data_IF_070622919461
#
_entry.id   IF_070622919461
#
_cell.length_a   1.000
_cell.length_b   1.000
_cell.length_c   1.000
_cell.angle_alpha   90.00
_cell.angle_beta   90.00
_cell.angle_gamma   90.00
#
_symmetry.space_group_name_H-M   'P 1'
#
loop_
_entity.id
_entity.type
_entity.pdbx_description
1 polymer ?
#
# COMPACT_ATOMS: atom_id res chain seq x y z
N UNK A 1 36.24 -24.38 -31.39
CA UNK A 1 35.81 -23.79 -32.67
C UNK A 1 35.74 -22.29 -32.52
N UNK A 2 37.47 -22.21 -32.72
CA UNK A 2 37.87 -21.02 -34.05
C UNK A 2 36.42 -20.37 -34.57
N UNK A 3 37.10 -19.18 -34.93
CA UNK A 3 38.31 -18.32 -34.64
C UNK A 3 37.80 -16.82 -35.75
N UNK A 4 38.58 -16.08 -35.34
CA UNK A 4 39.14 -14.51 -36.15
C UNK A 4 38.95 -13.24 -35.58
N UNK A 5 39.64 -12.88 -34.27
CA UNK A 5 40.73 -11.46 -35.57
C UNK A 5 40.15 -10.22 -35.87
N UNK A 6 40.81 -9.06 -35.76
CA UNK A 6 41.75 -8.26 -35.72
C UNK A 6 41.40 -7.45 -36.15
N UNK A 7 42.35 -6.20 -35.40
CA UNK A 7 43.43 -5.13 -35.54
C UNK A 7 43.71 -4.18 -34.50
N UNK A 8 45.14 -4.04 -34.75
CA UNK A 8 46.02 -3.36 -33.93
C UNK A 8 46.29 -1.97 -34.68
N UNK A 9 46.89 -1.13 -33.77
CA UNK A 9 48.29 -0.22 -34.23
C UNK A 9 47.27 1.43 -34.84
N UNK A 10 48.04 2.35 -34.38
CA UNK A 10 48.75 2.85 -33.74
C UNK A 10 49.15 4.57 -33.70
N UNK A 11 49.11 4.87 -32.67
CA UNK A 11 49.90 6.23 -32.63
C UNK A 11 49.88 7.35 -33.15
N UNK A 12 49.72 8.32 -33.08
CA UNK A 12 50.42 9.57 -33.28
C UNK A 12 50.13 11.19 -32.16
N UNK A 13 51.63 11.92 -31.40
CA UNK A 13 50.80 12.63 -30.41
C UNK A 13 51.23 14.43 -31.52
N UNK A 14 50.30 14.98 -30.98
CA UNK A 14 50.62 16.49 -31.40
C UNK A 14 50.12 17.34 -30.60
N UNK A 15 51.11 18.38 -29.33
CA UNK A 15 50.57 19.30 -28.94
C UNK A 15 50.59 20.45 -29.29
N UNK A 16 49.55 21.25 -29.97
CA UNK A 16 49.27 22.82 -29.87
C UNK A 16 48.88 23.96 -29.10
N UNK A 17 49.70 25.11 -28.94
CA UNK A 17 48.72 25.75 -28.12
C UNK A 17 47.79 26.69 -28.53
N UNK A 18 46.88 27.57 -28.21
CA UNK A 18 46.60 28.92 -28.64
C UNK A 18 45.39 29.48 -28.06
N UNK A 19 44.98 30.23 -26.64
CA UNK A 19 43.89 31.19 -26.83
C UNK A 19 42.93 31.54 -27.79
N UNK A 20 41.72 31.31 -26.71
CA UNK A 20 40.14 32.62 -27.90
C UNK A 20 39.29 32.49 -26.97
N UNK A 21 39.04 33.48 -25.77
CA UNK A 21 37.71 34.05 -25.29
C UNK A 21 36.81 34.50 -26.92
N UNK A 22 36.14 34.38 -26.63
CA UNK A 22 34.87 35.05 -27.77
C UNK A 22 33.85 34.86 -26.93
N UNK A 23 33.03 36.15 -26.73
CA UNK A 23 31.53 35.83 -26.50
C UNK A 23 30.91 35.48 -27.33
N UNK A 24 29.90 34.28 -27.31
CA UNK A 24 28.57 34.49 -28.09
C UNK A 24 27.21 34.16 -27.72
N UNK A 25 25.92 34.50 -27.65
CA UNK A 25 25.39 34.30 -27.10
C UNK A 25 24.46 32.90 -27.60
N UNK A 26 23.59 32.69 -26.85
CA UNK A 26 22.80 31.52 -27.27
C UNK A 26 22.76 30.35 -27.34
N UNK A 27 22.70 29.46 -26.03
CA UNK A 27 21.70 28.35 -25.40
C UNK A 27 21.78 27.89 -24.36
N UNK A 28 20.54 28.19 -23.76
CA UNK A 28 19.86 28.18 -22.86
C UNK A 28 19.54 26.03 -23.28
N UNK A 29 20.72 25.40 -22.75
CA UNK A 29 20.17 23.91 -22.67
C UNK A 29 19.14 24.12 -21.28
N UNK A 30 18.21 24.10 -21.81
CA UNK A 30 17.09 23.63 -21.04
C UNK A 30 17.59 22.29 -20.75
N UNK A 31 17.92 22.19 -19.24
CA UNK A 31 17.98 20.87 -18.35
C UNK A 31 16.38 20.44 -18.42
N UNK A 32 16.29 19.31 -19.61
CA UNK A 32 14.94 19.04 -18.89
C UNK A 32 14.87 17.92 -18.06
N UNK A 33 15.15 18.39 -16.68
CA UNK A 33 14.79 17.34 -15.22
C UNK A 33 13.05 17.23 -15.62
N UNK A 34 13.68 15.92 -16.13
CA UNK A 34 12.73 14.78 -15.54
C UNK A 34 12.47 14.70 -14.75
N UNK A 35 11.54 15.76 -14.37
CA UNK A 35 10.41 15.80 -13.25
C UNK A 35 9.70 14.94 -12.88
N UNK A 36 10.48 13.56 -11.94
CA UNK A 36 9.86 12.45 -11.27
C UNK A 36 7.84 13.03 -11.45
N UNK A 37 7.19 12.20 -11.35
CA UNK A 37 5.96 12.68 -11.45
C UNK A 37 5.61 12.47 -9.55
N UNK A 38 5.00 14.26 -9.60
CA UNK A 38 5.08 14.44 -8.33
C UNK A 38 3.30 13.39 -7.40
N UNK A 39 4.53 12.65 -6.39
CA UNK A 39 3.10 11.80 -6.07
C UNK A 39 2.22 12.81 -4.80
N UNK A 40 1.21 12.40 -5.00
CA UNK A 40 -0.08 13.16 -4.16
C UNK A 40 0.75 13.00 -2.48
N UNK A 41 0.59 13.65 -1.90
CA UNK A 41 1.22 13.65 -0.62
C UNK A 41 -0.19 12.90 0.40
N UNK A 42 0.08 11.85 1.20
CA UNK A 42 -0.59 10.91 1.99
C UNK A 42 -0.81 11.81 2.92
N UNK A 43 -1.77 12.10 3.59
CA UNK A 43 -2.05 11.84 5.04
C UNK A 43 -1.30 12.18 6.00
N UNK A 44 -0.68 12.44 7.20
CA UNK A 44 0.84 12.47 8.16
C UNK A 44 -0.60 11.23 8.76
N UNK A 45 -0.44 10.34 9.78
CA UNK A 45 -0.32 9.87 10.88
C UNK A 45 -0.52 10.41 11.85
N UNK A 46 -1.39 11.27 12.56
CA UNK A 46 -1.52 12.21 13.45
C UNK A 46 -1.00 12.08 15.15
N UNK A 47 -1.10 10.43 15.56
CA UNK A 47 -0.65 9.59 16.50
C UNK A 47 -0.05 8.27 16.16
N UNK A 48 1.01 7.95 15.89
CA UNK A 48 1.60 6.29 15.34
C UNK A 48 0.69 5.62 16.55
N UNK A 49 0.15 4.56 16.26
CA UNK A 49 -0.32 3.29 17.02
C UNK A 49 0.59 2.24 17.31
N UNK A 50 0.32 1.88 18.45
CA UNK A 50 1.18 0.38 19.19
C UNK A 50 1.03 -1.04 18.17
N UNK A 51 2.10 -1.38 17.21
CA UNK A 51 1.48 -2.21 16.40
C UNK A 51 2.46 -3.58 16.12
N UNK A 52 3.24 -3.51 17.06
CA UNK A 52 4.19 -4.68 17.38
C UNK A 52 3.46 -5.71 17.59
N UNK A 53 2.20 -6.62 18.14
CA UNK A 53 1.62 -7.62 18.18
C UNK A 53 0.99 -7.38 16.72
N UNK A 54 0.26 -6.53 16.02
CA UNK A 54 -0.01 -6.92 15.13
C UNK A 54 0.32 -7.12 13.81
N UNK A 55 1.82 -6.64 14.02
CA UNK A 55 2.73 -7.05 12.86
C UNK A 55 3.12 -8.82 12.99
N UNK A 56 3.79 -8.96 14.13
CA UNK A 56 3.82 -10.30 14.69
C UNK A 56 2.95 -11.83 14.71
N UNK A 57 1.50 -11.21 14.93
CA UNK A 57 0.50 -11.99 14.54
C UNK A 57 -0.73 -10.92 14.19
N UNK A 58 -0.95 -10.92 12.58
CA UNK A 58 -2.18 -10.14 11.70
C UNK A 58 -3.09 -10.16 12.67
N UNK A 59 -3.50 -11.62 13.42
CA UNK A 59 -5.18 -11.93 13.65
C UNK A 59 -5.30 -11.44 15.40
N UNK A 60 -3.92 -10.69 16.12
CA UNK A 60 -4.46 -9.66 16.86
C UNK A 60 -5.41 -8.53 16.65
N UNK A 61 -5.60 -8.35 15.51
CA UNK A 61 -6.30 -6.85 14.93
C UNK A 61 -7.36 -6.96 15.29
N UNK A 62 -8.10 -8.03 16.12
CA UNK A 62 -9.54 -7.92 16.94
C UNK A 62 -8.95 -8.76 17.45
N UNK A 63 -9.65 -8.59 18.98
CA UNK A 63 -9.96 -9.70 19.94
C UNK A 63 -11.22 -10.42 19.61
N UNK A 64 -11.17 -11.34 20.20
CA UNK A 64 -12.11 -12.82 20.27
C UNK A 64 -13.43 -12.39 20.21
N UNK A 65 -13.69 -11.23 21.38
CA UNK A 65 -14.94 -10.96 21.71
C UNK A 65 -15.26 -9.76 20.32
N UNK A 66 -14.72 -9.04 19.57
CA UNK A 66 -14.91 -7.75 18.92
C UNK A 66 -14.85 -8.69 17.36
N UNK A 67 -14.22 -9.64 17.32
CA UNK A 67 -14.42 -10.83 16.15
C UNK A 67 -15.77 -11.40 16.26
N UNK A 68 -16.90 -11.78 17.26
CA UNK A 68 -17.75 -12.24 17.65
C UNK A 68 -18.64 -11.39 17.48
N UNK A 69 -18.91 -9.88 17.74
CA UNK A 69 -19.41 -8.76 17.15
C UNK A 69 -19.48 -8.50 16.76
N UNK A 70 -18.93 -8.78 15.49
CA UNK A 70 -18.91 -8.19 14.00
C UNK A 70 -19.42 -9.47 13.26
N UNK A 71 -19.46 -10.70 14.07
CA UNK A 71 -20.19 -11.96 13.14
C UNK A 71 -19.10 -12.51 12.82
N UNK A 72 -18.15 -12.59 12.77
CA UNK A 72 -16.65 -13.35 12.52
C UNK A 72 -16.52 -14.66 13.39
N UNK A 73 -16.51 -16.03 12.84
CA UNK A 73 -15.81 -16.89 13.05
C UNK A 73 -14.52 -16.72 14.26
N UNK A 74 -14.33 -17.35 14.98
CA UNK A 74 -12.80 -17.27 15.88
C UNK A 74 -12.65 -18.94 16.08
N UNK A 75 -11.15 -19.26 16.25
CA UNK A 75 -10.09 -18.08 15.77
C UNK A 75 -10.14 -17.43 14.66
N UNK A 76 -9.79 -16.43 14.23
CA UNK A 76 -8.88 -15.96 12.35
C UNK A 76 -8.05 -16.99 12.45
N UNK A 77 -7.62 -17.03 11.03
CA UNK A 77 -6.48 -18.13 10.82
C UNK A 77 -5.72 -16.98 10.03
N UNK A 78 -4.08 -17.51 9.92
CA UNK A 78 -3.03 -16.82 9.16
C UNK A 78 -3.20 -17.38 7.89
N UNK A 79 -2.79 -16.43 6.78
CA UNK A 79 -2.42 -16.34 5.15
C UNK A 79 -0.97 -16.05 5.00
N UNK A 80 -0.31 -16.54 3.67
CA UNK A 80 0.21 -15.83 3.00
C UNK A 80 -0.64 -14.58 2.69
N UNK A 81 0.62 -13.50 2.72
CA UNK A 81 0.14 -11.79 1.96
C UNK A 81 1.10 -11.34 1.44
N UNK A 82 1.03 -10.28 0.54
CA UNK A 82 2.17 -9.31 -0.26
C UNK A 82 3.13 -8.54 0.66
N UNK A 83 2.62 -8.70 2.07
CA UNK A 83 4.23 -7.71 2.82
C UNK A 83 4.06 -8.83 4.01
N UNK A 84 4.31 -9.94 3.78
CA UNK A 84 4.30 -10.77 5.27
C UNK A 84 2.72 -11.72 5.47
N UNK A 85 2.65 -11.47 6.34
CA UNK A 85 1.57 -12.82 7.43
C UNK A 85 -0.17 -12.19 7.16
N UNK A 86 -0.77 -12.25 6.75
CA UNK A 86 -2.41 -11.63 6.87
C UNK A 86 -3.05 -12.47 7.72
N UNK A 87 -4.31 -11.85 8.87
CA UNK A 87 -4.97 -12.73 8.98
C UNK A 87 -6.39 -12.85 7.80
N UNK A 88 -6.92 -13.79 8.09
CA UNK A 88 -8.95 -13.93 7.81
C UNK A 88 -9.89 -14.60 8.82
N UNK A 89 -10.77 -14.30 8.75
CA UNK A 89 -11.93 -14.94 9.47
C UNK A 89 -13.02 -15.23 8.49
N UNK A 90 -13.92 -16.18 8.07
CA UNK A 90 -14.55 -16.34 7.97
C UNK A 90 -15.98 -15.88 8.79
N UNK A 91 -17.10 -15.61 8.03
CA UNK A 91 -18.20 -14.98 8.57
C UNK A 91 -18.85 -15.96 9.52
N UNK A 92 -19.34 -15.56 10.37
CA UNK A 92 -20.40 -16.89 11.11
C UNK A 92 -21.32 -17.11 10.83
N UNK A 93 -22.03 -16.28 9.66
CA UNK A 93 -23.47 -16.32 9.43
C UNK A 93 -23.56 -17.15 8.24
N UNK A 94 -22.31 -16.47 7.50
CA UNK A 94 -22.08 -17.02 5.83
C UNK A 94 -20.81 -17.70 5.40
N UNK A 95 -20.95 -19.00 5.14
CA UNK A 95 -19.58 -19.75 5.42
C UNK A 95 -18.72 -18.95 3.88
N UNK A 96 -18.96 -18.91 2.92
CA UNK A 96 -18.87 -17.97 1.72
C UNK A 96 -17.82 -17.52 1.82
N UNK A 97 -18.68 -16.44 2.88
CA UNK A 97 -18.00 -14.71 3.16
C UNK A 97 -16.09 -14.59 3.93
N UNK A 98 -15.49 -13.95 3.65
CA UNK A 98 -14.20 -14.08 4.33
C UNK A 98 -13.99 -12.13 4.63
N UNK A 99 -13.18 -12.14 5.46
CA UNK A 99 -12.62 -10.44 5.94
C UNK A 99 -10.76 -11.25 6.21
N UNK A 100 -10.30 -10.19 5.19
CA UNK A 100 -8.65 -10.01 5.14
C UNK A 100 -8.16 -9.16 6.10
N UNK A 101 -7.29 -8.66 6.92
CA UNK A 101 -6.28 -8.14 7.72
C UNK A 101 -5.24 -8.08 7.33
N UNK A 102 -4.33 -7.44 6.70
CA UNK A 102 -2.64 -7.90 6.01
C UNK A 102 -2.37 -5.95 6.77
N UNK A 103 -1.47 -6.51 7.63
CA UNK A 103 -0.17 -4.92 7.74
C UNK A 103 0.74 -4.79 6.69
N UNK A 104 1.24 -4.54 6.02
CA UNK A 104 2.15 -4.30 5.19
C UNK A 104 3.16 -3.31 5.57
N UNK A 105 4.19 -3.87 6.21
CA UNK A 105 5.33 -3.32 7.16
C UNK A 105 6.77 -3.50 6.40
N UNK A 106 6.74 -4.64 5.46
CA UNK A 106 8.53 -4.70 4.85
C UNK A 106 8.44 -3.43 3.86
N UNK A 107 7.51 -2.45 3.30
CA UNK A 107 7.54 -1.30 2.77
C UNK A 107 7.94 -0.04 2.92
N UNK A 108 8.21 -0.31 4.51
CA UNK A 108 8.03 1.25 5.39
C UNK A 108 7.58 2.65 4.73
N UNK A 109 6.33 2.37 3.84
CA UNK A 109 5.77 3.55 3.52
C UNK A 109 4.43 4.39 3.72
N UNK A 110 3.90 3.40 4.42
CA UNK A 110 2.59 3.75 5.32
C UNK A 110 1.80 3.74 4.03
N UNK A 111 0.72 4.97 4.14
CA UNK A 111 -0.10 5.25 3.50
C UNK A 111 0.30 6.11 2.08
N UNK A 112 1.64 6.12 2.47
CA UNK A 112 1.92 7.44 1.16
C UNK A 112 2.46 6.02 -0.01
N UNK A 113 2.58 4.62 -0.05
CA UNK A 113 2.88 3.65 -1.18
C UNK A 113 1.68 3.65 -1.52
N UNK A 114 0.20 3.62 -0.98
CA UNK A 114 -1.04 4.15 -1.56
C UNK A 114 -1.37 4.90 -2.39
N UNK A 115 -1.10 5.92 -1.73
CA UNK A 115 -1.17 6.92 -2.61
C UNK A 115 -0.17 7.02 -4.03
N UNK A 116 0.81 6.56 -3.84
CA UNK A 116 1.71 6.68 -5.07
C UNK A 116 1.21 6.06 -6.63
N UNK A 117 -0.04 4.74 -5.81
CA UNK A 117 -0.89 4.13 -6.95
C UNK A 117 -2.06 4.64 -7.14
N UNK A 118 -2.70 6.08 -6.73
CA UNK A 118 -4.02 6.46 -7.09
C UNK A 118 -4.06 6.76 -8.92
N UNK A 119 -3.01 6.76 -9.66
CA UNK A 119 -3.06 6.40 -10.76
C UNK A 119 -3.66 5.14 -11.56
N UNK A 120 -3.61 3.92 -10.70
CA UNK A 120 -3.86 2.66 -11.21
C UNK A 120 -5.03 2.74 -10.41
N UNK A 121 -6.18 3.20 -9.49
CA UNK A 121 -7.03 2.48 -8.74
C UNK A 121 -8.28 3.08 -9.54
N UNK A 122 -9.38 2.09 -9.62
CA UNK A 122 -10.37 2.36 -10.43
C UNK A 122 -11.30 2.79 -9.93
N UNK A 123 -10.71 2.70 -8.26
CA UNK A 123 -11.46 3.58 -7.00
C UNK A 123 -10.59 4.14 -6.15
N UNK A 124 -10.40 5.23 -5.51
CA UNK A 124 -9.54 6.27 -4.86
C UNK A 124 -10.56 6.62 -3.85
N UNK A 125 -10.95 7.03 -2.43
CA UNK A 125 -12.03 7.47 -2.19
C UNK A 125 -11.29 7.83 -0.32
N UNK A 126 -10.48 8.80 -0.50
CA UNK A 126 -9.78 9.14 1.17
C UNK A 126 -10.99 9.48 2.16
N UNK A 127 -10.93 8.73 3.46
CA UNK A 127 -11.59 8.85 4.66
C UNK A 127 -10.70 8.77 5.99
N UNK A 128 -11.77 8.68 6.76
CA UNK A 128 -10.81 8.38 8.27
C UNK A 128 -11.12 7.33 9.29
N UNK A 129 -11.13 6.70 9.61
CA UNK A 129 -11.30 5.64 10.62
C UNK A 129 -10.64 6.06 12.18
N UNK A 130 -11.33 6.68 12.78
CA UNK A 130 -11.40 6.71 14.39
C UNK A 130 -10.36 7.80 14.70
N UNK A 131 -9.99 8.96 13.49
CA UNK A 131 -9.51 9.63 13.36
C UNK A 131 -7.78 9.26 12.73
N UNK A 132 -7.97 8.03 12.07
CA UNK A 132 -6.70 7.70 11.63
C UNK A 132 -6.89 8.02 9.94
N UNK A 133 -6.11 8.58 9.16
CA UNK A 133 -6.16 8.59 7.73
C UNK A 133 -6.06 7.09 6.92
N UNK A 134 -7.14 7.15 6.28
CA UNK A 134 -7.52 5.71 5.27
C UNK A 134 -7.90 6.29 4.44
N UNK A 135 -8.15 5.20 2.82
CA UNK A 135 -8.55 5.61 1.79
C UNK A 135 -8.99 3.86 1.50
N UNK A 136 -10.33 4.08 0.83
CA UNK A 136 -10.94 2.55 0.11
C UNK A 136 -10.46 2.84 -1.43
N UNK A 137 -9.84 2.11 -1.80
CA UNK A 137 -8.71 2.25 -3.03
C UNK A 137 -8.60 0.46 -3.39
N UNK A 138 -8.80 0.86 -5.06
CA UNK A 138 -7.98 -0.98 -5.66
C UNK A 138 -8.37 -0.17 -7.19
N UNK A 139 -7.23 -1.34 -7.93
CA UNK A 139 -6.86 -1.08 -9.33
C UNK A 139 -8.41 -2.20 -9.52
N UNK A 140 -8.86 -2.57 -9.27
CA UNK A 140 -10.49 -3.38 -9.96
C UNK A 140 -11.72 -2.74 -8.88
N UNK A 141 -12.42 -2.45 -9.67
CA UNK A 141 -13.77 -1.98 -8.67
C UNK A 141 -14.59 -3.58 -8.77
N UNK A 142 -14.33 -4.45 -7.91
CA UNK A 142 -15.12 -5.24 -7.91
C UNK A 142 -16.23 -4.96 -5.99
N UNK A 143 -16.74 -4.02 -5.73
CA UNK A 143 -17.46 -3.46 -4.72
C UNK A 143 -18.60 -4.40 -5.28
N UNK A 144 -19.03 -4.23 -6.13
CA UNK A 144 -20.45 -4.60 -6.35
C UNK A 144 -20.52 -6.20 -7.24
N UNK A 145 -19.49 -6.64 -6.41
CA UNK A 145 -19.49 -8.31 -6.56
C UNK A 145 -18.77 -8.61 -5.15
N UNK A 146 -19.14 -7.74 -4.19
CA UNK A 146 -18.63 -8.78 -2.77
C UNK A 146 -17.32 -8.03 -2.45
N UNK A 147 -16.35 -7.30 -3.17
CA UNK A 147 -14.67 -7.20 -2.68
C UNK A 147 -14.42 -5.49 -2.10
N UNK A 148 -14.51 -5.21 -1.29
CA UNK A 148 -14.16 -3.67 -0.71
C UNK A 148 -12.87 -3.53 -0.18
N UNK A 149 -11.84 -2.86 -0.64
CA UNK A 149 -10.49 -2.69 -0.21
C UNK A 149 -10.60 -1.09 0.42
N UNK A 150 -10.07 -1.20 1.78
CA UNK A 150 -9.79 -0.37 2.51
C UNK A 150 -7.98 -0.19 3.54
N UNK A 151 -7.41 0.75 3.01
CA UNK A 151 -5.80 0.74 3.86
C UNK A 151 -6.29 2.38 4.29
N UNK A 152 -5.44 1.71 6.18
CA UNK A 152 -5.28 2.88 6.82
C UNK A 152 -4.25 2.79 7.39
N UNK A 153 -4.01 4.23 7.07
CA UNK A 153 -2.58 4.33 7.94
C UNK A 153 -2.57 4.18 9.35
N UNK A 154 -2.06 3.23 10.18
CA UNK A 154 -1.45 3.06 11.74
C UNK A 154 -0.12 3.62 11.85
N UNK A 155 0.67 3.73 11.33
CA UNK A 155 1.86 5.04 11.58
C UNK A 155 2.45 5.74 9.98
N UNK A 156 2.92 6.31 9.83
CA UNK A 156 3.97 6.60 8.70
C UNK A 156 4.14 5.80 8.35
N UNK A 157 4.95 4.66 8.47
CA UNK A 157 6.02 3.59 7.40
C UNK A 157 4.64 2.29 7.95
N UNK A 158 3.95 2.35 8.66
CA UNK A 158 2.90 0.98 8.43
C UNK A 158 1.50 1.15 7.79
N UNK A 159 0.86 0.90 6.93
CA UNK A 159 -0.66 0.58 6.74
C UNK A 159 -1.07 -0.69 6.59
N UNK A 160 -2.33 -1.24 6.73
CA UNK A 160 -2.75 -2.36 6.76
C UNK A 160 -4.27 -2.23 6.30
N UNK A 161 -4.18 -3.15 4.85
CA UNK A 161 -5.08 -3.19 3.78
C UNK A 161 -6.26 -3.99 4.74
N UNK A 162 -7.34 -3.34 4.46
CA UNK A 162 -8.82 -4.62 5.43
C UNK A 162 -9.42 -4.85 4.01
N UNK A 163 -9.96 -5.85 3.69
CA UNK A 163 -10.58 -6.48 2.11
C UNK A 163 -11.60 -7.55 2.70
N UNK A 164 -12.62 -7.41 1.65
CA UNK A 164 -13.60 -8.45 2.17
C UNK A 164 -13.88 -9.08 0.76
N UNK A 165 -14.44 -10.60 1.15
CA UNK A 165 -15.19 -11.20 -0.34
C UNK A 165 -16.31 -12.21 0.49
N UNK A 166 -17.44 -11.49 0.05
CA UNK A 166 -18.42 -11.66 0.22
C UNK A 166 -19.21 -11.81 -0.99
N UNK A 167 -19.79 -13.05 -0.94
CA UNK A 167 -19.98 -14.18 -2.05
C UNK A 167 -21.74 -14.66 -2.20
N UNK A 168 -22.34 -14.23 -0.93
CA UNK A 168 -23.70 -14.01 -0.54
C UNK A 168 -24.39 -12.94 0.76
N UNK A 169 -25.51 -13.10 1.09
CA UNK A 169 -26.13 -12.39 1.85
C UNK A 169 -26.47 -10.84 1.57
N UNK A 170 -26.66 -9.86 2.74
CA UNK A 170 -27.48 -8.64 1.89
C UNK A 170 -26.30 -7.38 1.64
N UNK A 171 -24.84 -8.03 1.74
CA UNK A 171 -23.63 -7.14 1.46
C UNK A 171 -22.99 -7.40 0.52
N UNK A 172 -23.10 -8.44 -0.20
CA UNK A 172 -22.76 -8.66 -1.66
C UNK A 172 -22.35 -7.22 -2.22
N UNK A 173 -23.75 -7.02 -2.62
CA UNK A 173 -23.72 -5.54 -3.37
C UNK A 173 -22.70 -4.48 -2.87
N UNK A 174 -22.74 -4.40 -1.78
CA UNK A 174 -22.42 -3.58 -0.99
C UNK A 174 -21.03 -3.77 0.30
N UNK A 175 -20.50 -3.64 -0.18
CA UNK A 175 -19.48 -4.71 0.94
C UNK A 175 -18.52 -3.64 1.56
N UNK A 176 -18.58 -2.07 1.73
CA UNK A 176 -17.67 -1.21 2.19
C UNK A 176 -17.59 -1.15 3.72
N UNK A 177 -19.13 -0.80 3.93
CA UNK A 177 -19.68 -0.91 4.79
C UNK A 177 -19.00 -1.88 6.23
N UNK A 178 -18.98 -3.00 5.79
CA UNK A 178 -18.18 -4.13 6.33
C UNK A 178 -17.05 -4.29 6.70
N UNK A 179 -15.58 -3.51 5.86
CA UNK A 179 -14.68 -3.55 6.15
C UNK A 179 -14.44 -2.04 6.92
N UNK A 180 -15.41 -1.20 6.56
CA UNK A 180 -14.98 -0.08 7.63
C UNK A 180 -15.32 -0.50 9.40
N UNK A 181 -15.98 -1.52 9.44
CA UNK A 181 -16.83 -2.07 10.50
C UNK A 181 -15.23 -2.42 11.42
N UNK A 182 -14.92 -3.49 10.49
CA UNK A 182 -13.55 -4.27 11.05
C UNK A 182 -12.23 -3.23 10.98
N UNK A 183 -12.42 -2.23 10.29
CA UNK A 183 -11.05 -0.91 10.43
C UNK A 183 -11.31 -0.82 11.40
N UNK A 184 -12.25 -0.01 11.88
CA UNK A 184 -12.65 0.46 13.46
C UNK A 184 -12.49 -0.23 14.65
N UNK A 185 -12.97 -1.58 15.08
CA UNK A 185 -12.84 -2.16 15.76
C UNK A 185 -10.87 -2.57 16.05
N UNK A 186 -10.32 -2.66 14.70
CA UNK A 186 -8.79 -3.02 14.65
C UNK A 186 -8.05 -1.47 15.11
N UNK A 187 -8.54 -0.26 15.23
CA UNK A 187 -7.93 0.77 15.38
C UNK A 187 -8.30 0.96 16.84
N UNK A 188 -9.39 0.70 17.36
CA UNK A 188 -9.91 0.65 18.88
C UNK A 188 -8.95 -0.62 19.43
N UNK A 189 -8.81 -1.33 18.77
CA UNK A 189 -7.76 -2.41 19.24
C UNK A 189 -6.58 -2.29 20.09
N UNK A 190 -5.61 -1.73 18.71
CA UNK A 190 -4.29 -1.10 18.83
C UNK A 190 -4.53 -0.02 19.52
N UNK A 191 -5.25 1.02 20.09
CA UNK A 191 -5.40 2.10 20.56
C UNK A 191 -5.46 1.55 22.49
N UNK A 192 -6.39 0.30 22.47
CA UNK A 192 -6.05 0.06 23.93
C UNK A 192 -5.20 -1.44 24.48
N UNK A 193 -4.00 -1.44 22.91
CA UNK A 193 -3.03 -2.02 23.50
C UNK A 193 -1.68 -0.77 23.75
N UNK A 194 -1.84 0.35 23.49
CA UNK A 194 -1.14 1.58 24.46
C UNK A 194 -0.56 1.54 25.88
#
# INVERSE_FOLDING_TARGET
MTTRNSWLGAAAVAVTLLTGCSSGDGADSAAETNAAPSVDPAPRVPSPLVTDSLVRDPCTALSPAQAAEIGLANPGELYPSPGGQGCRWQSAGYDANKIFVAPLGDQDTGLTGVYANRAQDNYFEPVTIEGYPAVFAANADLRGSGTCALWVGVTDQLVVNINSSILDGPNVTDPCPVVQTVATAMVRQLKGAA
#
